data_IF_016294628106
#
_entry.id   IF_016294628106
#
_cell.length_a   1.000
_cell.length_b   1.000
_cell.length_c   1.000
_cell.angle_alpha   90.00
_cell.angle_beta   90.00
_cell.angle_gamma   90.00
#
_symmetry.space_group_name_H-M   'P 1'
#
loop_
_entity.id
_entity.type
_entity.pdbx_description
1 polymer ?
#
# COMPACT_ATOMS: atom_id res chain seq x y z
N UNK A 1 -27.89 -24.38 -2.32
CA UNK A 1 -26.91 -25.18 -1.39
C UNK A 1 -26.76 -24.73 0.40
N UNK A 2 -26.74 -25.38 0.87
CA UNK A 2 -25.95 -25.33 2.53
C UNK A 2 -24.60 -24.99 2.44
N UNK A 3 -24.72 -23.97 3.37
CA UNK A 3 -22.83 -22.87 3.61
C UNK A 3 -22.41 -24.25 4.08
N UNK A 4 -21.16 -24.17 4.06
CA UNK A 4 -20.20 -24.94 4.64
C UNK A 4 -19.86 -24.39 5.94
N UNK A 5 -19.85 -25.27 6.91
CA UNK A 5 -19.72 -24.99 8.50
C UNK A 5 -17.86 -25.19 9.20
N UNK A 6 -17.85 -24.09 9.39
CA UNK A 6 -16.53 -24.12 10.93
C UNK A 6 -16.97 -23.84 11.91
N UNK A 7 -16.54 -24.90 13.38
CA UNK A 7 -16.69 -24.97 14.30
C UNK A 7 -16.09 -24.56 15.26
N UNK A 8 -15.75 -23.09 16.05
CA UNK A 8 -13.62 -23.02 16.76
C UNK A 8 -13.87 -23.77 17.97
N UNK A 9 -13.16 -23.69 18.60
CA UNK A 9 -12.24 -24.52 19.72
C UNK A 9 -13.33 -23.71 21.25
N UNK A 10 -13.56 -23.95 21.95
CA UNK A 10 -13.86 -23.05 22.98
C UNK A 10 -13.00 -22.37 23.62
N UNK A 11 -13.08 -20.70 23.78
CA UNK A 11 -12.69 -19.60 24.34
C UNK A 11 -11.72 -19.19 22.66
N UNK A 12 -12.14 -19.98 21.58
CA UNK A 12 -11.55 -18.92 20.43
C UNK A 12 -12.02 -18.06 19.92
N UNK A 13 -13.43 -18.07 20.27
CA UNK A 13 -14.32 -16.74 20.01
C UNK A 13 -14.20 -15.37 19.74
N UNK A 14 -13.35 -15.31 20.96
CA UNK A 14 -13.05 -14.00 21.67
C UNK A 14 -12.67 -12.84 20.67
N UNK A 15 -11.66 -13.36 19.61
CA UNK A 15 -11.38 -12.35 18.34
C UNK A 15 -12.70 -12.12 17.49
N UNK A 16 -13.22 -12.94 16.86
CA UNK A 16 -14.39 -12.47 16.32
C UNK A 16 -15.42 -12.09 16.60
N UNK A 17 -15.55 -12.12 18.77
CA UNK A 17 -16.90 -11.37 19.04
C UNK A 17 -16.51 -9.70 18.97
N UNK A 18 -14.54 -9.29 18.98
CA UNK A 18 -14.26 -8.02 18.66
C UNK A 18 -14.08 -7.82 17.65
N UNK A 19 -14.83 -8.59 16.50
CA UNK A 19 -14.53 -7.99 14.83
C UNK A 19 -13.57 -8.07 14.68
N UNK A 20 -12.76 -9.11 14.83
CA UNK A 20 -11.21 -9.50 14.17
C UNK A 20 -11.59 -9.83 12.87
N UNK A 21 -10.79 -10.12 11.41
CA UNK A 21 -11.36 -10.32 10.50
C UNK A 21 -10.93 -11.39 9.60
N UNK A 22 -9.79 -12.02 11.07
CA UNK A 22 -8.98 -13.40 10.64
C UNK A 22 -9.32 -14.51 11.55
N UNK A 23 -10.09 -15.84 11.14
CA UNK A 23 -9.65 -16.51 11.78
C UNK A 23 -8.49 -17.57 11.58
N UNK A 24 -7.63 -17.65 12.56
CA UNK A 24 -6.31 -18.34 12.71
C UNK A 24 -6.24 -20.05 12.45
N UNK A 25 -6.05 -21.09 12.03
CA UNK A 25 -6.22 -22.02 11.87
C UNK A 25 -5.88 -23.08 12.89
N UNK A 26 -5.27 -22.42 13.78
CA UNK A 26 -5.00 -23.13 15.29
C UNK A 26 -6.41 -22.94 16.36
N UNK A 27 -6.97 -22.22 16.08
CA UNK A 27 -8.64 -21.83 16.61
C UNK A 27 -9.71 -22.74 16.01
N UNK A 28 -9.77 -23.21 15.16
CA UNK A 28 -10.56 -24.47 14.44
C UNK A 28 -10.75 -25.85 15.24
N UNK A 29 -11.75 -26.06 15.82
CA UNK A 29 -11.96 -27.78 16.41
C UNK A 29 -12.62 -28.49 15.32
N UNK A 30 -13.35 -28.02 14.12
CA UNK A 30 -14.01 -28.49 13.12
C UNK A 30 -14.53 -27.84 12.16
N UNK A 31 -14.04 -28.27 10.90
CA UNK A 31 -14.47 -28.25 9.71
C UNK A 31 -15.42 -29.10 8.93
N UNK A 32 -16.30 -28.09 7.53
CA UNK A 32 -16.89 -29.74 7.25
C UNK A 32 -16.00 -30.54 6.03
N UNK A 33 -16.14 -31.64 5.69
CA UNK A 33 -14.90 -32.47 4.66
C UNK A 33 -15.59 -31.45 3.66
N UNK A 34 -14.47 -31.69 2.20
CA UNK A 34 -14.64 -31.14 0.82
C UNK A 34 -14.98 -29.47 0.82
N UNK A 35 -13.68 -28.82 1.83
CA UNK A 35 -13.64 -27.37 2.01
C UNK A 35 -12.57 -27.50 0.87
N UNK A 36 -12.50 -26.50 0.07
CA UNK A 36 -11.51 -26.11 -0.97
C UNK A 36 -11.32 -24.84 -0.62
N UNK A 37 -9.87 -24.12 -1.44
CA UNK A 37 -9.63 -22.76 -0.95
C UNK A 37 -10.62 -21.66 -1.33
N UNK A 38 -11.20 -20.62 -0.90
CA UNK A 38 -11.98 -19.52 -1.75
C UNK A 38 -13.60 -20.06 -1.28
N UNK A 39 -13.76 -21.16 -0.37
CA UNK A 39 -15.35 -21.83 -0.46
C UNK A 39 -15.75 -20.59 0.51
N UNK A 40 -17.32 -20.30 0.52
CA UNK A 40 -17.58 -19.66 1.53
C UNK A 40 -18.19 -20.40 2.88
N UNK A 41 -17.82 -20.07 3.73
CA UNK A 41 -17.94 -20.76 5.22
C UNK A 41 -18.81 -19.97 5.99
N UNK A 42 -20.05 -20.35 6.65
CA UNK A 42 -20.39 -19.73 8.12
C UNK A 42 -19.87 -20.56 9.46
N UNK A 43 -19.17 -19.45 9.95
CA UNK A 43 -17.92 -19.62 11.24
C UNK A 43 -19.00 -19.52 13.00
N UNK A 44 -18.89 -21.03 13.81
CA UNK A 44 -19.96 -21.21 14.86
C UNK A 44 -18.42 -21.37 16.14
N UNK A 45 -19.21 -20.79 17.47
CA UNK A 45 -18.65 -20.92 18.67
C UNK A 45 -19.05 -22.56 18.50
N UNK A 46 -18.12 -22.99 20.04
CA UNK A 46 -18.16 -23.69 20.59
C UNK A 46 -19.33 -24.51 21.14
N UNK A 47 -20.66 -23.81 21.29
CA UNK A 47 -22.27 -23.53 21.45
C UNK A 47 -22.79 -23.84 20.72
N UNK A 48 -22.45 -24.03 18.98
CA UNK A 48 -23.12 -24.01 17.71
C UNK A 48 -23.93 -22.11 17.73
N UNK A 49 -23.47 -21.56 18.06
CA UNK A 49 -23.80 -19.93 17.88
C UNK A 49 -23.32 -19.08 16.38
N UNK A 50 -24.18 -19.02 15.67
CA UNK A 50 -23.43 -18.38 14.49
C UNK A 50 -22.13 -16.75 15.02
N UNK A 51 -21.23 -17.06 14.71
CA UNK A 51 -20.13 -16.11 14.92
C UNK A 51 -20.32 -14.78 13.25
N UNK A 52 -20.16 -15.12 12.24
CA UNK A 52 -19.70 -14.91 11.14
C UNK A 52 -19.42 -15.65 9.89
N UNK A 53 -19.47 -14.93 8.98
CA UNK A 53 -19.18 -15.51 7.11
C UNK A 53 -17.93 -15.03 6.88
N UNK A 54 -16.99 -15.91 5.61
CA UNK A 54 -15.65 -15.63 5.35
C UNK A 54 -15.67 -16.52 4.24
N UNK A 55 -14.44 -16.05 3.47
CA UNK A 55 -13.90 -17.43 3.00
C UNK A 55 -12.87 -17.64 3.29
N UNK A 56 -12.74 -19.27 3.07
CA UNK A 56 -11.64 -20.70 3.89
C UNK A 56 -10.41 -20.35 2.73
N UNK A 57 -9.12 -20.73 3.66
CA UNK A 57 -8.06 -21.08 2.93
C UNK A 57 -7.39 -21.73 4.22
N UNK A 58 -6.47 -22.72 2.75
CA UNK A 58 -6.30 -23.45 3.53
C UNK A 58 -4.92 -23.84 4.40
N UNK A 59 -4.53 -22.37 4.97
CA UNK A 59 -3.14 -21.56 5.67
C UNK A 59 -3.03 -21.32 6.94
N UNK A 60 -2.36 -20.73 7.30
CA UNK A 60 -2.71 -20.05 8.99
C UNK A 60 -3.79 -18.98 9.49
N UNK A 61 -4.20 -18.21 8.36
CA UNK A 61 -5.33 -17.36 8.41
C UNK A 61 -6.14 -18.44 7.56
N UNK A 62 -7.00 -19.18 8.13
CA UNK A 62 -7.38 -20.38 8.04
C UNK A 62 -9.34 -20.02 7.73
N UNK A 63 -9.67 -18.09 7.68
CA UNK A 63 -11.09 -17.60 7.14
C UNK A 63 -10.92 -16.03 7.03
N UNK A 64 -10.97 -15.84 6.20
CA UNK A 64 -11.16 -14.16 5.87
C UNK A 64 -12.49 -13.81 6.41
N UNK A 65 -12.77 -13.02 7.21
CA UNK A 65 -14.24 -12.52 7.52
C UNK A 65 -15.02 -11.68 6.66
N UNK A 66 -15.39 -11.71 6.20
CA UNK A 66 -16.30 -10.32 5.90
C UNK A 66 -17.95 -9.48 5.84
N UNK A 67 -18.50 -10.76 6.71
CA UNK A 67 -19.49 -10.42 7.41
C UNK A 67 -19.99 -11.08 9.11
N UNK A 68 -20.51 -10.04 9.69
CA UNK A 68 -20.56 -10.70 11.16
C UNK A 68 -22.29 -10.95 11.15
N UNK A 69 -23.09 -10.71 10.35
CA UNK A 69 -24.74 -10.86 10.62
C UNK A 69 -24.51 -11.69 9.40
N UNK A 70 -26.17 -12.63 10.18
CA UNK A 70 -26.08 -14.15 9.47
C UNK A 70 -27.30 -13.27 8.37
N UNK A 71 -27.05 -13.54 7.22
CA UNK A 71 -27.71 -13.20 5.49
C UNK A 71 -26.83 -13.76 4.90
N UNK A 72 -27.46 -13.36 3.51
CA UNK A 72 -27.37 -14.08 2.25
C UNK A 72 -25.97 -13.58 1.82
N UNK A 73 -25.17 -14.20 1.45
CA UNK A 73 -23.92 -13.49 0.36
C UNK A 73 -24.36 -14.09 -1.03
N UNK A 74 -24.78 -12.61 -1.56
CA UNK A 74 -25.36 -12.78 -2.90
C UNK A 74 -24.83 -11.76 -3.46
N UNK A 75 -24.68 -11.08 -4.97
CA UNK A 75 -24.89 -9.91 -5.48
C UNK A 75 -25.19 -8.86 -4.71
N UNK A 76 -26.11 -8.56 -4.44
CA UNK A 76 -26.32 -7.56 -3.67
C UNK A 76 -25.89 -7.00 -2.29
N UNK A 77 -25.23 -8.34 -1.36
CA UNK A 77 -24.36 -8.41 -0.59
C UNK A 77 -23.08 -7.52 -0.98
N UNK A 78 -22.43 -7.92 -2.12
CA UNK A 78 -21.14 -7.30 -2.67
C UNK A 78 -21.50 -6.20 -3.53
N UNK A 79 -22.69 -5.78 -3.74
CA UNK A 79 -23.07 -4.28 -4.34
C UNK A 79 -23.14 -3.37 -3.11
N UNK A 80 -23.56 -3.67 -2.26
CA UNK A 80 -23.63 -3.00 -0.92
C UNK A 80 -22.61 -2.39 0.06
N UNK A 81 -21.09 -3.20 -0.09
CA UNK A 81 -19.68 -3.54 0.10
C UNK A 81 -18.85 -2.44 -0.46
N UNK A 82 -19.13 -2.26 -2.17
CA UNK A 82 -18.86 -1.48 -3.02
C UNK A 82 -19.05 -0.30 -2.84
N UNK A 83 -20.87 0.04 -2.59
CA UNK A 83 -21.26 1.41 -2.64
C UNK A 83 -20.92 1.92 -1.03
N UNK A 84 -20.40 0.86 0.15
CA UNK A 84 -20.13 1.90 1.16
C UNK A 84 -18.31 2.02 0.90
N UNK A 85 -17.74 1.78 0.62
CA UNK A 85 -16.56 1.84 -0.29
C UNK A 85 -16.55 3.18 -0.97
N UNK A 86 -17.39 3.70 -1.90
CA UNK A 86 -17.55 4.26 -2.67
C UNK A 86 -17.82 5.76 -2.16
N UNK A 87 -19.13 5.68 -1.35
CA UNK A 87 -19.59 6.65 -0.43
C UNK A 87 -18.17 7.13 0.77
N UNK A 88 -17.83 6.05 1.40
CA UNK A 88 -16.71 6.48 2.10
C UNK A 88 -15.22 7.44 1.63
N UNK A 89 -15.08 7.46 -0.26
CA UNK A 89 -14.32 8.16 -0.44
C UNK A 89 -14.58 9.43 -1.02
N UNK A 90 -16.13 9.47 -1.15
CA UNK A 90 -16.73 10.59 -1.31
C UNK A 90 -16.93 11.49 0.15
N UNK A 91 -16.52 10.95 1.17
CA UNK A 91 -16.63 11.29 2.32
C UNK A 91 -15.43 12.07 2.95
N UNK A 92 -14.25 11.42 2.63
CA UNK A 92 -13.10 12.09 2.16
C UNK A 92 -12.27 12.50 0.93
N UNK A 93 -13.62 13.49 0.52
CA UNK A 93 -13.47 14.12 -0.90
C UNK A 93 -12.78 13.88 -2.08
N UNK A 94 -12.74 12.39 -2.24
CA UNK A 94 -12.26 11.23 -3.53
C UNK A 94 -13.51 11.32 -4.45
N UNK A 95 -13.07 11.00 -5.76
CA UNK A 95 -12.05 12.20 -6.44
C UNK A 95 -12.74 13.60 -6.65
N UNK A 96 -12.05 14.64 -6.60
CA UNK A 96 -12.28 15.74 -6.74
C UNK A 96 -11.09 16.39 -8.13
N UNK A 97 -11.37 17.52 -8.42
CA UNK A 97 -11.21 17.98 -9.69
C UNK A 97 -9.29 17.91 -9.47
N UNK A 98 -8.61 17.74 -8.72
CA UNK A 98 -7.37 17.54 -8.19
C UNK A 98 -6.77 16.30 -8.33
N UNK A 99 -7.51 15.69 -7.77
CA UNK A 99 -7.19 13.94 -7.79
C UNK A 99 -8.22 13.19 -8.01
N UNK A 100 -7.69 12.31 -9.02
CA UNK A 100 -8.40 11.39 -9.77
C UNK A 100 -7.81 9.70 -9.87
N UNK A 101 -6.81 9.81 -9.01
CA UNK A 101 -6.29 8.67 -8.50
C UNK A 101 -6.34 8.12 -7.12
N UNK A 102 -6.98 7.24 -6.48
CA UNK A 102 -6.73 6.83 -5.11
C UNK A 102 -7.46 5.12 -5.45
N UNK A 103 -7.19 4.94 -3.93
CA UNK A 103 -7.52 3.75 -3.37
C UNK A 103 -9.29 3.38 -3.54
N UNK A 104 -9.87 2.64 -3.81
CA UNK A 104 -11.38 2.78 -3.76
C UNK A 104 -11.88 1.32 -2.74
N UNK A 105 -10.91 0.03 -2.58
CA UNK A 105 -11.43 -1.03 -1.55
C UNK A 105 -9.80 -1.14 -1.23
N UNK A 106 -9.44 -1.49 0.22
CA UNK A 106 -8.44 -1.34 1.11
C UNK A 106 -8.88 -2.71 1.60
N UNK A 107 -9.40 -3.90 1.38
CA UNK A 107 -8.80 -5.07 1.70
C UNK A 107 -10.33 -5.24 3.42
N UNK A 108 -9.28 -5.65 4.01
CA UNK A 108 -9.47 -5.34 5.54
C UNK A 108 -10.35 -3.98 6.11
N UNK A 109 -10.16 -3.04 5.86
CA UNK A 109 -10.29 -1.60 5.51
C UNK A 109 -11.25 -1.36 5.45
N UNK A 110 -12.11 -1.90 4.45
CA UNK A 110 -13.63 -1.97 3.43
C UNK A 110 -14.54 -3.34 3.87
N UNK A 111 -13.49 -3.68 4.48
CA UNK A 111 -14.37 -5.25 5.17
C UNK A 111 -14.67 -6.03 3.79
N UNK A 112 -13.70 -6.07 2.85
CA UNK A 112 -13.19 -6.73 1.40
C UNK A 112 -11.97 -8.11 2.08
N UNK A 113 -11.99 -8.95 2.78
CA UNK A 113 -10.67 -9.15 2.92
C UNK A 113 -10.32 -9.47 1.89
N UNK A 114 -9.10 -9.15 1.31
CA UNK A 114 -8.13 -10.05 0.18
C UNK A 114 -8.58 -9.30 -1.08
N UNK A 115 -9.35 -8.20 -1.65
CA UNK A 115 -9.37 -7.34 -2.54
C UNK A 115 -9.17 -5.82 -2.28
N UNK A 116 -8.01 -5.60 -3.70
CA UNK A 116 -7.60 -4.49 -2.98
C UNK A 116 -8.15 -3.57 -4.71
N UNK A 117 -8.91 -2.71 -5.02
CA UNK A 117 -8.78 -1.77 -6.09
C UNK A 117 -8.30 -0.44 -6.05
N UNK A 118 -7.42 -0.05 -7.04
CA UNK A 118 -7.13 1.38 -7.51
C UNK A 118 -7.89 2.07 -8.33
N UNK A 119 -8.16 2.85 -7.80
CA UNK A 119 -8.43 4.08 -9.36
C UNK A 119 -7.37 4.58 -9.87
N UNK A 120 -7.12 5.01 -11.44
CA UNK A 120 -6.18 5.91 -12.01
C UNK A 120 -7.60 6.32 -13.16
N UNK A 121 -7.75 7.39 -13.20
CA UNK A 121 -9.05 8.11 -13.66
C UNK A 121 -9.81 7.03 -14.25
N UNK A 122 -10.27 6.91 -15.34
CA UNK A 122 -11.66 6.06 -15.53
C UNK A 122 -10.81 4.22 -15.68
N UNK A 123 -9.42 4.33 -15.35
CA UNK A 123 -9.19 2.89 -15.56
C UNK A 123 -8.49 2.81 -13.95
N UNK A 124 -9.25 1.20 -13.48
CA UNK A 124 -9.27 0.66 -12.10
C UNK A 124 -8.32 -1.09 -12.41
N UNK A 125 -7.45 -0.89 -11.55
CA UNK A 125 -6.39 -2.12 -11.21
C UNK A 125 -7.07 -2.90 -9.84
N UNK A 126 -8.40 -4.10 -10.48
CA UNK A 126 -8.53 -5.09 -9.35
C UNK A 126 -7.41 -5.73 -8.71
N UNK A 127 -6.84 -5.94 -7.94
CA UNK A 127 -5.81 -6.92 -7.21
C UNK A 127 -6.59 -7.95 -5.98
N UNK A 128 -6.03 -9.16 -6.22
CA UNK A 128 -6.86 -10.29 -5.74
C UNK A 128 -5.44 -11.11 -4.67
N UNK A 129 -5.85 -11.20 -3.50
CA UNK A 129 -5.20 -11.64 -2.18
C UNK A 129 -5.37 -13.17 -1.94
N UNK A 130 -6.76 -13.97 -2.90
CA UNK A 130 -7.22 -14.87 -2.16
C UNK A 130 -8.22 -15.41 -3.11
N UNK A 131 -7.94 -16.92 -3.41
CA UNK A 131 -9.35 -17.63 -4.00
C UNK A 131 -10.75 -17.24 -3.73
N UNK A 132 -10.91 -17.03 -2.84
CA UNK A 132 -12.49 -16.20 -2.25
C UNK A 132 -12.79 -14.92 -3.25
N UNK A 133 -11.89 -13.91 -3.27
CA UNK A 133 -12.28 -12.92 -3.93
C UNK A 133 -11.68 -12.71 -5.71
N UNK A 134 -10.53 -13.72 -5.63
CA UNK A 134 -10.43 -14.60 -7.67
C UNK A 134 -11.72 -14.86 -8.08
N UNK A 135 -12.44 -15.94 -7.47
CA UNK A 135 -13.95 -16.36 -8.00
C UNK A 135 -14.65 -15.50 -8.38
N UNK A 136 -14.94 -14.16 -7.31
CA UNK A 136 -16.03 -12.88 -7.02
C UNK A 136 -15.78 -12.10 -7.90
N UNK A 137 -13.96 -12.05 -8.57
CA UNK A 137 -13.87 -11.12 -10.07
C UNK A 137 -14.34 -10.38 -11.06
N UNK A 138 -15.38 -11.31 -11.49
CA UNK A 138 -15.91 -11.37 -12.03
C UNK A 138 -17.46 -10.31 -11.62
N UNK A 139 -18.51 -10.72 -10.85
CA UNK A 139 -19.06 -9.93 -10.17
C UNK A 139 -18.49 -8.87 -9.89
N UNK A 140 -17.47 -8.50 -9.27
CA UNK A 140 -17.02 -7.26 -8.46
C UNK A 140 -17.08 -6.24 -9.96
N UNK A 141 -16.49 -6.83 -11.24
CA UNK A 141 -15.96 -5.97 -12.21
C UNK A 141 -17.15 -5.33 -12.97
N UNK A 142 -18.38 -6.44 -12.80
CA UNK A 142 -19.52 -6.15 -13.40
C UNK A 142 -20.14 -4.62 -12.37
N UNK A 143 -20.41 -4.86 -11.21
CA UNK A 143 -20.56 -4.49 -10.21
C UNK A 143 -19.99 -2.83 -10.01
N UNK A 144 -18.91 -2.68 -10.70
CA UNK A 144 -17.69 -1.29 -10.85
C UNK A 144 -18.36 -0.90 -12.15
N UNK A 145 -18.75 -1.58 -12.58
CA UNK A 145 -19.16 -0.68 -13.88
C UNK A 145 -20.59 -0.41 -14.24
N UNK A 146 -21.41 -0.93 -13.26
CA UNK A 146 -23.02 -0.50 -12.94
C UNK A 146 -22.58 1.07 -12.23
N UNK A 147 -21.97 0.59 -10.89
CA UNK A 147 -21.89 1.78 -9.68
C UNK A 147 -21.03 2.97 -10.27
N UNK A 148 -19.77 2.90 -11.25
CA UNK A 148 -18.91 3.54 -11.58
C UNK A 148 -19.05 3.97 -12.95
N UNK A 149 -20.22 4.70 -13.77
CA UNK A 149 -20.29 4.91 -14.82
C UNK A 149 -19.49 4.90 -16.45
N UNK A 150 -18.51 5.99 -15.38
CA UNK A 150 -17.19 6.33 -16.72
C UNK A 150 -15.86 5.39 -16.82
N UNK A 151 -16.16 4.11 -15.63
CA UNK A 151 -15.14 3.10 -16.31
C UNK A 151 -14.99 2.07 -17.62
N UNK A 152 -13.43 2.96 -18.19
CA UNK A 152 -13.38 2.64 -19.47
C UNK A 152 -12.82 1.41 -19.18
N UNK A 153 -12.15 0.92 -18.56
CA UNK A 153 -11.09 -0.49 -18.25
C UNK A 153 -10.83 -1.05 -16.63
N UNK A 154 -10.37 -1.97 -16.83
CA UNK A 154 -10.51 -2.79 -15.50
C UNK A 154 -9.45 -3.92 -15.64
N UNK A 155 -8.14 -3.96 -15.04
CA UNK A 155 -7.33 -4.84 -14.74
C UNK A 155 -6.78 -5.80 -13.70
N UNK A 156 -6.84 -7.00 -14.06
CA UNK A 156 -6.82 -8.02 -12.90
C UNK A 156 -5.42 -8.65 -12.68
N UNK A 157 -4.88 -8.14 -11.48
CA UNK A 157 -3.80 -8.72 -10.54
C UNK A 157 -3.97 -9.97 -9.66
N UNK A 158 -3.47 -10.57 -9.51
CA UNK A 158 -3.59 -11.64 -8.78
C UNK A 158 -2.37 -11.74 -7.86
N UNK A 159 -2.06 -12.01 -6.57
CA UNK A 159 -0.78 -12.31 -5.67
C UNK A 159 -1.47 -12.82 -4.35
N UNK A 160 -2.19 -14.04 -5.44
CA UNK A 160 -2.33 -15.06 -4.54
C UNK A 160 -1.13 -16.22 -3.13
N UNK A 161 -1.05 -16.47 -2.53
CA UNK A 161 -0.03 -17.61 -1.70
C UNK A 161 -0.41 -19.03 -2.68
N UNK A 162 0.95 -19.44 -2.71
CA UNK A 162 0.75 -20.53 -3.49
C UNK A 162 0.24 -21.77 -2.94
N UNK A 163 -1.25 -22.13 -3.27
CA UNK A 163 -2.36 -23.02 -2.66
C UNK A 163 -1.79 -24.58 -3.58
N UNK A 164 -1.73 -25.74 -2.53
CA UNK A 164 -1.93 -26.69 -3.55
C UNK A 164 -2.81 -27.27 -4.52
N UNK A 165 -4.00 -26.87 -4.63
CA UNK A 165 -5.17 -26.48 -5.66
C UNK A 165 -4.75 -25.64 -6.52
N UNK A 166 -4.21 -26.19 -8.14
CA UNK A 166 -4.33 -24.99 -8.93
C UNK A 166 -5.29 -25.16 -10.10
N UNK A 167 -6.35 -23.95 -9.54
CA UNK A 167 -6.61 -23.85 -9.96
C UNK A 167 -6.19 -22.51 -10.80
N UNK A 168 -6.39 -22.72 -12.48
CA UNK A 168 -5.57 -21.62 -13.41
C UNK A 168 -5.97 -20.51 -13.17
N UNK A 169 -5.18 -19.17 -12.57
CA UNK A 169 -5.65 -17.81 -12.29
C UNK A 169 -5.16 -17.26 -13.36
N UNK A 170 -6.07 -16.01 -13.81
CA UNK A 170 -5.49 -15.21 -15.62
C UNK A 170 -5.33 -13.91 -14.09
N UNK A 171 -4.24 -13.21 -14.69
CA UNK A 171 -3.96 -11.64 -15.04
C UNK A 171 -4.52 -11.16 -16.29
N UNK A 172 -4.73 -10.04 -16.04
CA UNK A 172 -4.74 -9.05 -17.59
C UNK A 172 -6.09 -8.15 -17.46
N UNK A 173 -6.19 -7.50 -18.65
CA UNK A 173 -7.74 -6.92 -19.03
C UNK A 173 -9.06 -7.96 -18.91
N UNK A 174 -10.07 -7.31 -18.06
CA UNK A 174 -11.37 -8.23 -18.05
C UNK A 174 -12.44 -7.51 -18.26
N UNK A 175 -12.18 -6.02 -18.34
CA UNK A 175 -12.97 -5.35 -18.72
C UNK A 175 -12.60 -4.28 -19.69
N UNK A 176 -12.59 -3.56 -20.72
CA UNK A 176 -12.19 -2.81 -21.65
C UNK A 176 -10.50 -3.07 -21.82
N UNK A 177 -10.06 -1.92 -22.15
CA UNK A 177 -8.53 -2.14 -22.50
C UNK A 177 -8.20 -0.33 -22.75
N UNK A 178 -7.12 0.22 -22.47
CA UNK A 178 -6.70 2.04 -22.28
C UNK A 178 -6.10 2.16 -23.84
N UNK A 179 -6.58 3.19 -24.45
CA UNK A 179 -6.58 3.30 -25.96
C UNK A 179 -4.94 4.57 -25.79
N UNK A 180 -3.99 3.74 -24.91
CA UNK A 180 -2.75 4.36 -24.37
C UNK A 180 -2.00 4.23 -23.00
N UNK A 181 -1.34 5.23 -23.07
CA UNK A 181 -1.02 5.49 -21.83
C UNK A 181 -2.02 5.79 -20.21
N UNK A 182 -2.37 5.12 -19.47
CA UNK A 182 -3.25 5.84 -18.68
C UNK A 182 -2.37 6.54 -17.34
N UNK A 183 -3.38 7.55 -17.74
CA UNK A 183 -2.46 8.73 -16.76
C UNK A 183 -3.58 9.14 -15.39
N UNK A 184 -3.04 9.52 -14.45
CA UNK A 184 -3.46 9.85 -13.30
C UNK A 184 -3.66 10.86 -12.51
N UNK A 185 -3.79 12.16 -11.93
CA UNK A 185 -3.87 13.20 -11.04
C UNK A 185 -3.98 13.16 -10.01
N UNK A 186 -2.72 13.51 -9.52
CA UNK A 186 -2.57 13.80 -7.88
C UNK A 186 -2.43 14.43 -7.13
N UNK A 187 -3.05 15.45 -6.82
CA UNK A 187 -3.07 16.90 -6.11
C UNK A 187 -2.59 17.91 -7.63
N UNK A 188 -3.11 17.86 -8.70
CA UNK A 188 -3.05 18.34 -9.58
C UNK A 188 -1.63 17.95 -10.88
N UNK A 189 -1.09 17.10 -9.88
CA UNK A 189 0.43 16.77 -10.66
C UNK A 189 -0.04 15.16 -11.82
N UNK A 190 -0.23 15.32 -12.91
CA UNK A 190 -0.22 14.34 -13.38
C UNK A 190 1.12 13.16 -13.70
N UNK A 191 0.64 11.85 -13.54
CA UNK A 191 1.40 10.89 -13.49
C UNK A 191 1.36 9.09 -14.44
N UNK A 192 2.03 9.37 -15.11
CA UNK A 192 1.84 8.07 -16.20
C UNK A 192 2.03 6.55 -15.30
N UNK A 193 0.69 5.78 -15.35
CA UNK A 193 0.71 4.53 -14.53
C UNK A 193 1.09 3.70 -15.61
N UNK A 194 1.79 2.63 -15.03
CA UNK A 194 2.31 1.14 -15.07
C UNK A 194 1.22 0.29 -15.26
N UNK A 195 0.35 -0.12 -15.22
CA UNK A 195 -0.91 -0.80 -14.97
C UNK A 195 0.12 -2.18 -15.13
N UNK A 196 0.22 -2.95 -16.15
CA UNK A 196 0.62 -4.10 -16.49
C UNK A 196 2.02 -4.60 -15.55
N UNK A 197 3.25 -3.81 -16.07
CA UNK A 197 4.26 -4.33 -15.24
C UNK A 197 4.98 -3.51 -14.20
N UNK A 198 3.89 -2.40 -13.71
CA UNK A 198 4.26 -1.76 -12.13
C UNK A 198 3.95 -2.42 -11.27
N UNK A 199 4.80 -1.85 -10.32
CA UNK A 199 4.62 -2.67 -8.80
C UNK A 199 3.20 -2.42 -8.32
N UNK A 200 3.17 -3.48 -7.34
CA UNK A 200 1.68 -3.16 -6.63
C UNK A 200 0.39 -3.13 -8.01
N UNK A 201 -0.26 -1.90 -7.88
CA UNK A 201 -1.33 -1.96 -9.25
C UNK A 201 -0.98 -1.15 -9.82
N UNK A 202 0.72 -0.85 -10.19
CA UNK A 202 0.89 0.69 -10.69
C UNK A 202 1.66 1.95 -9.57
N UNK A 203 1.24 2.17 -8.57
CA UNK A 203 1.52 3.52 -8.19
C UNK A 203 1.24 3.03 -7.19
N UNK A 204 2.02 3.81 -5.52
CA UNK A 204 1.97 4.02 -4.41
C UNK A 204 1.06 5.20 -4.19
N UNK A 205 -0.34 4.44 -3.92
CA UNK A 205 -1.39 5.82 -3.93
C UNK A 205 -1.50 6.19 -2.29
N UNK A 206 -0.52 5.17 -1.39
CA UNK A 206 -0.47 5.13 0.58
C UNK A 206 0.43 6.40 0.59
N UNK A 207 1.21 6.60 -0.19
CA UNK A 207 2.07 7.73 0.17
C UNK A 207 1.40 9.37 -0.31
N UNK A 208 0.29 9.46 -0.93
CA UNK A 208 0.08 10.50 -1.23
C UNK A 208 0.44 11.91 -0.41
N UNK A 209 -0.13 11.71 1.15
CA UNK A 209 -0.27 13.37 1.60
C UNK A 209 1.69 12.97 2.54
N UNK A 210 2.28 12.32 2.54
CA UNK A 210 3.60 12.23 2.57
C UNK A 210 4.17 13.15 1.51
N UNK A 211 3.87 12.63 0.07
CA UNK A 211 4.33 13.28 -1.10
C UNK A 211 3.73 15.00 -0.80
N UNK A 212 2.86 15.35 -0.55
CA UNK A 212 2.16 16.54 -0.19
C UNK A 212 3.19 17.50 0.55
N UNK A 213 3.39 16.83 1.53
CA UNK A 213 4.37 17.25 2.93
C UNK A 213 5.79 17.80 2.02
N UNK A 214 6.18 16.52 1.39
CA UNK A 214 7.59 16.72 1.20
C UNK A 214 7.37 17.80 0.09
N UNK A 215 6.20 18.27 -0.77
CA UNK A 215 6.43 19.41 -1.44
C UNK A 215 6.45 20.98 -0.55
N UNK A 216 5.88 20.40 0.43
CA UNK A 216 5.54 21.94 1.39
C UNK A 216 6.95 22.60 1.64
N UNK A 217 7.76 21.35 2.03
CA UNK A 217 9.08 21.90 2.37
C UNK A 217 10.55 21.63 1.40
N UNK A 218 9.92 21.57 0.05
CA UNK A 218 10.65 21.26 -0.59
C UNK A 218 11.36 22.91 -1.26
N UNK A 219 10.43 24.33 -1.36
CA UNK A 219 11.14 25.29 -2.04
C UNK A 219 12.36 25.87 -1.17
N UNK A 220 13.08 26.08 -2.98
CA UNK A 220 14.40 26.48 -2.57
C UNK A 220 15.85 25.43 -1.97
N UNK A 221 15.06 24.09 -2.12
CA UNK A 221 16.35 22.91 -1.55
C UNK A 221 16.84 22.30 -2.33
N UNK A 222 17.79 21.93 -2.28
CA UNK A 222 18.66 20.35 -2.74
C UNK A 222 18.06 19.38 -2.61
N UNK A 223 17.18 18.37 -3.21
CA UNK A 223 16.14 17.19 -2.46
C UNK A 223 17.10 16.51 -3.26
N UNK A 224 16.79 15.08 -2.27
CA UNK A 224 17.65 13.66 -3.34
C UNK A 224 16.06 12.71 -2.46
N UNK A 225 15.93 11.86 -3.53
CA UNK A 225 14.77 10.84 -3.48
C UNK A 225 15.34 9.88 -3.69
N UNK A 226 15.42 8.70 -2.70
CA UNK A 226 15.96 7.69 -2.74
C UNK A 226 14.93 6.17 -3.12
N UNK A 227 15.09 5.35 -3.40
CA UNK A 227 14.26 4.40 -3.99
C UNK A 227 12.34 4.73 -4.90
N UNK A 228 13.39 6.04 -5.78
CA UNK A 228 12.40 7.09 -6.57
C UNK A 228 11.37 5.98 -6.74
N UNK A 229 11.27 4.95 -7.68
CA UNK A 229 10.14 4.20 -8.23
C UNK A 229 9.99 5.64 -9.36
N UNK A 230 8.53 5.69 -9.48
CA UNK A 230 8.06 6.72 -10.68
C UNK A 230 8.06 7.95 -10.22
N UNK A 231 8.87 8.59 -9.19
CA UNK A 231 9.25 9.46 -8.97
C UNK A 231 8.09 10.49 -7.93
N UNK A 232 7.53 9.71 -7.52
CA UNK A 232 6.26 10.21 -6.64
C UNK A 232 6.87 11.94 -5.66
N UNK A 233 7.66 11.19 -5.12
CA UNK A 233 8.23 12.37 -4.52
C UNK A 233 9.21 13.69 -5.20
N UNK A 234 9.84 13.36 -6.01
CA UNK A 234 10.35 14.62 -6.73
C UNK A 234 9.57 15.28 -7.15
N UNK A 235 8.82 14.93 -7.83
CA UNK A 235 7.83 15.19 -8.83
C UNK A 235 6.61 16.38 -7.77
N UNK A 236 6.50 15.95 -6.65
CA UNK A 236 6.11 16.84 -5.73
C UNK A 236 7.28 18.10 -5.44
N UNK A 237 8.19 18.07 -4.97
CA UNK A 237 9.57 18.55 -4.68
C UNK A 237 9.59 19.54 -5.92
N UNK A 238 9.98 19.32 -6.89
CA UNK A 238 9.94 20.14 -7.92
C UNK A 238 8.80 20.94 -8.74
N UNK A 239 7.69 20.79 -8.12
CA UNK A 239 6.34 21.42 -8.41
C UNK A 239 6.89 22.35 -7.61
N UNK A 240 6.64 22.13 -6.27
CA UNK A 240 6.72 22.87 -5.08
C UNK A 240 7.69 24.27 -4.96
N UNK A 241 9.12 24.10 -6.43
CA UNK A 241 10.03 24.91 -6.04
C UNK A 241 11.31 24.62 -5.72
N UNK A 242 11.81 23.28 -5.31
CA UNK A 242 12.57 22.59 -5.28
C UNK A 242 13.74 23.58 -6.39
N UNK A 243 15.14 23.81 -5.79
CA UNK A 243 16.09 24.27 -6.44
C UNK A 243 16.77 23.14 -8.04
N UNK A 244 16.77 21.80 -7.26
CA UNK A 244 17.26 20.81 -7.60
C UNK A 244 17.04 19.40 -7.09
N UNK A 245 16.40 18.75 -8.06
CA UNK A 245 16.11 17.48 -7.50
C UNK A 245 17.12 15.94 -8.05
N UNK A 246 17.60 15.16 -7.65
CA UNK A 246 17.54 13.86 -7.79
C UNK A 246 17.19 12.69 -7.27
N UNK A 247 16.77 12.05 -8.49
CA UNK A 247 15.70 10.52 -8.15
C UNK A 247 16.99 9.84 -8.26
N UNK A 248 16.94 8.85 -7.30
CA UNK A 248 17.95 7.55 -7.42
C UNK A 248 17.14 5.98 -7.22
N UNK A 249 17.14 5.47 -8.44
CA UNK A 249 16.47 4.00 -7.65
C UNK A 249 17.55 2.98 -8.74
N UNK A 250 17.58 1.44 -8.11
CA UNK A 250 18.52 0.24 -9.10
C UNK A 250 17.76 0.19 -10.35
N UNK A 251 16.13 0.65 -10.26
CA UNK A 251 15.44 -0.43 -11.79
C UNK A 251 15.89 1.06 -12.90
N UNK A 252 16.46 0.41 -13.95
CA UNK A 252 16.38 1.56 -14.80
C UNK A 252 15.03 1.69 -15.15
N UNK A 253 13.92 0.79 -15.76
CA UNK A 253 12.39 0.74 -15.41
C UNK A 253 11.94 1.76 -14.66
N UNK A 254 12.45 1.98 -13.91
CA UNK A 254 11.58 2.89 -12.64
C UNK A 254 12.04 4.10 -12.52
N UNK A 255 13.73 4.45 -13.24
CA UNK A 255 14.36 5.57 -13.79
C UNK A 255 13.67 5.78 -14.99
N UNK A 256 13.43 5.31 -16.13
CA UNK A 256 12.69 6.39 -17.41
C UNK A 256 11.20 6.46 -17.09
N UNK A 257 10.62 5.97 -16.04
CA UNK A 257 9.36 6.45 -15.80
C UNK A 257 9.52 7.65 -14.87
N UNK A 258 10.36 7.94 -14.13
CA UNK A 258 10.48 8.92 -13.14
C UNK A 258 11.10 10.20 -14.54
N UNK A 259 11.96 10.00 -15.92
CA UNK A 259 11.92 10.75 -16.55
C UNK A 259 10.68 11.20 -17.32
N UNK A 260 9.68 10.19 -17.79
CA UNK A 260 8.89 10.36 -18.56
C UNK A 260 7.55 11.25 -17.89
N UNK A 261 7.50 11.12 -16.30
CA UNK A 261 6.99 11.56 -15.56
C UNK A 261 6.76 13.12 -15.23
N UNK A 262 8.41 13.43 -15.06
CA UNK A 262 8.93 15.09 -15.01
C UNK A 262 9.12 15.97 -16.59
N UNK A 263 8.71 14.80 -17.75
CA UNK A 263 8.07 15.41 -18.71
C UNK A 263 6.95 15.92 -18.73
N UNK A 264 5.73 14.47 -18.40
CA UNK A 264 4.84 15.52 -18.69
C UNK A 264 4.32 16.28 -17.90
N UNK A 265 5.01 17.05 -16.65
CA UNK A 265 4.86 18.22 -16.11
C UNK A 265 5.18 19.79 -16.97
N UNK A 266 6.08 19.37 -17.99
CA UNK A 266 6.38 20.29 -19.09
C UNK A 266 7.27 21.80 -18.87
N UNK A 267 7.72 22.51 -19.05
CA UNK A 267 8.05 23.89 -18.54
C UNK A 267 9.76 23.24 -18.57
N UNK A 268 10.52 23.84 -17.13
CA UNK A 268 11.36 23.62 -17.31
C UNK A 268 12.26 23.05 -15.96
N UNK A 269 11.32 21.90 -15.38
CA UNK A 269 11.37 20.59 -14.51
C UNK A 269 12.19 19.58 -14.62
N UNK A 270 12.45 19.45 -16.08
CA UNK A 270 13.61 18.60 -16.44
C UNK A 270 15.12 19.31 -16.62
N UNK A 271 14.97 19.88 -16.54
CA UNK A 271 16.20 21.12 -16.06
C UNK A 271 16.66 21.39 -14.41
N UNK A 272 16.25 21.11 -13.86
CA UNK A 272 16.37 21.06 -12.32
C UNK A 272 16.10 19.77 -11.72
N UNK A 273 16.19 18.50 -12.76
CA UNK A 273 15.65 16.82 -12.31
C UNK A 273 17.26 16.16 -12.68
N UNK A 274 17.58 14.99 -11.68
CA UNK A 274 18.67 14.28 -12.27
C UNK A 274 17.95 12.82 -11.69
N UNK A 275 18.19 11.93 -13.14
CA UNK A 275 17.33 10.43 -12.85
C UNK A 275 18.53 9.18 -12.98
N UNK A 276 18.60 8.83 -12.00
CA UNK A 276 19.74 7.73 -11.60
C UNK A 276 19.84 7.01 -11.49
N UNK A 277 20.08 5.92 -12.09
CA UNK A 277 20.10 4.30 -12.20
C UNK A 277 21.44 3.78 -11.28
N UNK A 278 21.18 3.45 -9.89
CA UNK A 278 22.39 3.27 -9.09
C UNK A 278 21.60 2.30 -7.81
N UNK A 279 22.53 1.50 -7.20
CA UNK A 279 22.05 0.87 -5.73
C UNK A 279 22.18 2.23 -4.96
N UNK A 280 21.27 2.28 -3.58
CA UNK A 280 21.46 3.51 -3.26
C UNK A 280 22.36 3.52 -2.13
N UNK A 281 22.55 2.41 -1.77
CA UNK A 281 23.82 2.35 -1.04
C UNK A 281 25.13 2.85 -1.47
N UNK A 282 25.04 2.31 -2.36
CA UNK A 282 26.50 2.62 -3.43
C UNK A 282 26.61 4.16 -3.76
N UNK A 283 25.46 5.35 -3.80
CA UNK A 283 25.38 6.52 -4.10
C UNK A 283 25.54 6.93 -2.61
N UNK A 284 24.96 6.54 -2.03
CA UNK A 284 25.20 6.91 -0.28
C UNK A 284 26.63 6.84 0.01
N UNK A 285 27.27 5.81 -0.32
CA UNK A 285 29.10 5.86 0.17
C UNK A 285 29.45 6.66 -0.77
N UNK A 286 29.29 7.41 -2.23
CA UNK A 286 29.79 8.45 -2.83
C UNK A 286 29.57 9.89 -2.89
N UNK A 287 28.12 10.23 -1.89
CA UNK A 287 27.54 11.44 -2.01
C UNK A 287 28.21 12.15 -1.09
N UNK A 288 28.96 13.51 -1.67
CA UNK A 288 29.40 14.14 -0.67
C UNK A 288 28.28 14.54 0.88
N UNK A 289 28.90 14.92 1.77
CA UNK A 289 28.02 15.70 2.84
C UNK A 289 28.01 16.75 2.34
N UNK A 290 26.73 16.75 2.99
CA UNK A 290 25.88 18.15 3.13
C UNK A 290 25.58 18.77 1.44
N UNK A 291 25.28 17.94 1.07
CA UNK A 291 24.49 17.88 -0.61
C UNK A 291 23.86 17.85 -1.08
N UNK A 292 22.28 17.83 0.07
CA UNK A 292 21.06 17.59 -0.07
C UNK A 292 20.59 18.01 1.26
N UNK A 293 19.55 19.47 1.30
CA UNK A 293 18.91 19.80 2.27
C UNK A 293 17.76 19.41 2.72
N UNK A 294 17.23 18.55 2.09
CA UNK A 294 15.83 17.51 2.35
C UNK A 294 15.99 16.05 1.22
N UNK A 295 16.09 15.37 2.22
CA UNK A 295 16.42 13.83 1.76
C UNK A 295 14.91 12.86 2.05
N UNK A 296 14.22 12.22 0.81
CA UNK A 296 13.40 11.15 1.12
C UNK A 296 14.05 9.86 1.22
N UNK A 297 13.97 8.93 2.16
CA UNK A 297 14.04 7.62 2.47
C UNK A 297 12.99 6.55 2.36
N UNK A 298 12.57 6.42 1.10
CA UNK A 298 11.62 5.28 0.96
C UNK A 298 11.90 4.12 0.41
N UNK A 299 12.70 2.97 1.40
CA UNK A 299 13.01 1.80 0.79
C UNK A 299 12.23 0.83 0.86
N UNK A 300 12.18 -0.51 0.08
CA UNK A 300 11.47 -1.48 0.13
C UNK A 300 11.26 -2.15 1.50
N UNK A 301 10.23 -3.07 1.91
CA UNK A 301 10.34 -3.94 2.60
C UNK A 301 11.43 -4.56 3.42
N UNK A 302 12.33 -4.38 4.43
CA UNK A 302 13.06 -4.96 4.32
C UNK A 302 13.23 -6.33 5.23
N UNK A 303 11.68 -6.57 6.29
CA UNK A 303 11.31 -7.43 6.80
C UNK A 303 9.69 -7.54 6.67
N UNK A 304 9.50 -8.41 5.45
CA UNK A 304 8.58 -9.20 4.97
C UNK A 304 7.93 -10.32 6.10
N UNK A 305 8.93 -10.96 6.92
CA UNK A 305 8.48 -11.73 7.88
C UNK A 305 8.68 -11.56 9.22
N UNK A 306 8.17 -12.03 9.98
CA UNK A 306 8.63 -11.86 11.90
C UNK A 306 9.69 -12.11 11.62
N UNK A 307 10.52 -13.61 11.15
CA UNK A 307 11.54 -14.36 11.04
C UNK A 307 12.76 -13.47 11.07
N UNK A 308 12.41 -12.45 9.70
CA UNK A 308 14.11 -11.36 9.56
C UNK A 308 13.65 -10.17 9.60
N UNK A 309 13.16 -9.99 11.25
CA UNK A 309 12.52 -8.84 11.96
C UNK A 309 13.96 -8.04 11.97
N UNK A 310 14.97 -8.67 12.83
CA UNK A 310 16.01 -8.42 13.51
C UNK A 310 16.73 -7.67 12.29
N UNK A 311 17.23 -8.81 10.88
CA UNK A 311 17.38 -8.43 9.79
C UNK A 311 17.14 -6.98 8.98
N UNK A 312 16.02 -6.62 9.07
CA UNK A 312 15.11 -5.59 8.69
C UNK A 312 15.40 -4.40 9.69
N UNK A 313 15.51 -4.73 10.90
CA UNK A 313 15.53 -3.55 11.78
C UNK A 313 17.31 -3.17 11.82
N UNK A 314 18.41 -4.05 11.16
CA UNK A 314 19.24 -3.51 11.24
C UNK A 314 19.64 -2.92 10.06
N UNK A 315 18.99 -3.22 9.25
CA UNK A 315 18.65 -3.06 7.53
C UNK A 315 18.71 -1.51 7.79
N UNK A 316 17.46 -1.11 8.16
CA UNK A 316 16.81 0.00 8.24
C UNK A 316 17.55 1.18 9.24
N UNK A 317 18.03 0.61 10.25
CA UNK A 317 19.26 1.09 10.97
C UNK A 317 20.23 2.19 10.03
N UNK A 318 20.74 1.17 9.63
CA UNK A 318 22.58 1.28 8.86
C UNK A 318 21.77 2.31 7.94
N UNK A 319 20.59 2.50 7.20
CA UNK A 319 20.64 3.37 5.96
C UNK A 319 19.92 4.42 6.44
N UNK A 320 19.50 4.65 7.03
CA UNK A 320 19.46 5.83 8.08
C UNK A 320 20.01 6.58 8.57
N UNK A 321 21.24 5.86 9.22
CA UNK A 321 22.68 6.35 9.88
C UNK A 321 23.61 7.21 9.08
N UNK A 322 23.61 5.75 7.74
CA UNK A 322 24.31 6.57 6.22
C UNK A 322 23.79 8.08 5.65
N UNK A 323 22.46 8.10 6.27
CA UNK A 323 21.66 9.38 5.41
C UNK A 323 22.09 10.54 6.25
N UNK A 324 21.91 10.15 7.61
CA UNK A 324 21.91 11.62 8.75
C UNK A 324 23.44 11.46 8.95
N UNK A 325 24.42 10.84 8.11
CA UNK A 325 26.14 11.00 8.62
C UNK A 325 26.34 12.37 7.23
N UNK A 326 25.09 12.03 5.84
CA UNK A 326 25.56 13.09 4.76
C UNK A 326 24.43 13.93 4.35
N UNK A 327 23.39 14.15 5.17
CA UNK A 327 22.14 15.18 5.26
C UNK A 327 23.33 16.61 5.71
N UNK A 328 22.66 17.58 5.03
CA UNK A 328 23.07 19.26 5.60
C UNK A 328 22.95 19.32 7.12
N UNK A 329 23.55 20.14 7.91
CA UNK A 329 22.69 20.27 9.08
C UNK A 329 21.45 21.54 9.00
N UNK A 330 20.49 20.85 9.95
CA UNK A 330 19.28 21.41 9.69
C UNK A 330 18.57 20.98 8.70
N UNK A 331 19.25 20.32 8.13
CA UNK A 331 18.51 19.25 6.38
C UNK A 331 16.99 18.63 7.19
N UNK A 332 16.10 18.27 6.25
CA UNK A 332 15.11 17.69 6.77
C UNK A 332 15.23 16.06 6.04
N UNK A 333 14.70 14.92 7.11
CA UNK A 333 15.03 13.62 7.07
C UNK A 333 13.44 13.45 6.78
N UNK A 334 12.82 12.86 5.58
CA UNK A 334 11.60 12.36 5.20
C UNK A 334 11.85 10.26 5.03
N UNK A 335 11.38 9.91 6.28
CA UNK A 335 12.02 8.23 6.45
C UNK A 335 11.14 7.41 6.44
N UNK A 336 11.01 6.32 5.82
CA UNK A 336 9.70 5.47 5.77
C UNK A 336 10.26 3.86 6.05
N UNK A 337 9.22 3.13 6.50
CA UNK A 337 9.09 1.86 6.61
C UNK A 337 7.66 1.32 6.41
N UNK A 338 7.71 0.43 5.53
CA UNK A 338 6.35 -0.65 4.64
C UNK A 338 6.29 -1.89 5.16
N UNK A 339 7.30 -1.90 6.54
CA UNK A 339 7.47 -3.51 6.59
C UNK A 339 6.54 -3.79 7.53
N UNK A 340 5.44 -5.03 7.70
CA UNK A 340 4.30 -5.14 8.78
C UNK A 340 5.24 -5.77 9.97
N UNK A 341 6.73 -6.40 9.56
CA UNK A 341 6.85 -6.89 10.95
C UNK A 341 7.67 -6.07 11.63
N UNK A 342 7.58 -4.78 11.93
CA UNK A 342 8.08 -3.88 12.07
C UNK A 342 7.12 -2.80 12.84
N UNK A 343 7.26 -2.53 14.08
CA UNK A 343 5.95 -1.93 14.85
C UNK A 343 6.43 -0.04 14.69
N UNK A 344 5.22 0.46 15.03
CA UNK A 344 5.60 2.53 15.01
C UNK A 344 6.62 2.42 16.20
N UNK A 345 6.72 1.55 17.23
CA UNK A 345 7.59 1.85 18.50
C UNK A 345 9.22 1.43 18.05
N UNK A 346 9.04 0.46 17.38
CA UNK A 346 10.37 -0.58 16.46
C UNK A 346 11.54 0.61 15.51
N UNK A 347 10.36 1.30 14.56
CA UNK A 347 10.95 2.08 13.60
C UNK A 347 11.47 3.34 14.25
N UNK A 348 10.68 3.87 15.50
CA UNK A 348 11.34 4.87 16.14
C UNK A 348 12.72 4.80 16.84
N UNK A 349 12.57 3.60 17.52
CA UNK A 349 13.61 2.95 18.16
C UNK A 349 15.13 3.04 17.42
N UNK A 350 15.11 1.83 16.17
CA UNK A 350 15.96 2.05 15.11
C UNK A 350 16.60 3.23 14.86
N UNK A 351 15.63 4.63 14.54
CA UNK A 351 15.66 5.36 14.17
C UNK A 351 16.79 6.84 14.87
N UNK A 352 16.14 6.42 16.06
CA UNK A 352 16.57 6.51 17.37
C UNK A 352 18.63 6.65 17.13
N UNK A 353 18.60 4.93 17.29
CA UNK A 353 19.77 4.40 17.45
C UNK A 353 20.70 4.63 16.16
N UNK A 354 19.87 4.77 15.05
CA UNK A 354 21.02 5.24 13.49
C UNK A 354 21.36 6.84 13.89
N UNK A 355 20.63 7.97 14.39
CA UNK A 355 20.98 9.45 14.88
C UNK A 355 22.24 8.93 15.72
N UNK A 356 21.71 8.52 17.41
CA UNK A 356 23.10 7.91 18.13
C UNK A 356 24.82 7.70 17.02
N UNK A 357 24.24 6.71 16.39
CA UNK A 357 25.64 6.36 15.81
C UNK A 357 25.79 6.70 14.68
N UNK A 358 25.10 7.92 14.00
CA UNK A 358 25.64 8.77 13.23
C UNK A 358 26.50 10.29 14.07
N UNK A 359 26.10 10.34 15.45
CA UNK A 359 26.71 11.61 16.21
C UNK A 359 25.69 12.56 15.89
N UNK A 360 24.70 12.44 15.28
CA UNK A 360 24.00 13.60 14.74
C UNK A 360 22.57 13.97 15.69
N UNK A 361 22.08 14.99 16.50
CA UNK A 361 21.02 15.68 16.95
C UNK A 361 19.93 14.88 15.79
N UNK A 362 18.42 14.89 16.17
CA UNK A 362 17.70 14.52 15.60
C UNK A 362 16.55 15.18 15.95
N UNK A 363 15.55 15.98 15.63
CA UNK A 363 14.24 15.91 16.49
C UNK A 363 12.85 15.54 15.60
N UNK A 364 12.03 14.63 15.71
CA UNK A 364 10.79 14.35 14.66
C UNK A 364 9.50 15.64 14.88
N UNK A 365 9.55 16.13 13.54
CA UNK A 365 9.28 17.14 13.43
C UNK A 365 7.42 16.57 12.88
N UNK A 366 7.30 15.22 12.27
CA UNK A 366 5.58 14.72 12.12
C UNK A 366 6.02 13.68 12.15
N UNK A 367 5.23 12.54 12.00
CA UNK A 367 4.91 11.50 12.30
C UNK A 367 3.81 11.52 11.23
N UNK A 368 4.15 10.46 9.95
CA UNK A 368 3.45 10.36 8.85
C UNK A 368 3.17 8.91 9.08
N UNK A 369 1.74 8.41 8.04
CA UNK A 369 0.97 7.28 7.84
C UNK A 369 0.20 7.00 6.30
N UNK A 370 -0.63 6.25 6.40
CA UNK A 370 -1.12 6.42 5.13
C UNK A 370 -2.13 6.88 4.85
N UNK A 371 -2.48 7.55 3.07
CA UNK A 371 -3.33 8.44 2.95
C UNK A 371 -4.51 8.34 3.26
N UNK A 372 -5.35 8.93 3.42
CA UNK A 372 -6.93 8.89 3.86
C UNK A 372 -7.89 7.65 3.12
N UNK A 373 -7.38 7.72 1.88
CA UNK A 373 -8.14 6.48 0.93
C UNK A 373 -7.75 5.39 1.01
N UNK A 374 -6.57 4.94 1.95
CA UNK A 374 -6.29 3.45 2.44
C UNK A 374 -7.08 3.64 3.95
N UNK A 375 -8.32 3.63 3.87
CA UNK A 375 -8.55 3.02 5.58
C UNK A 375 -8.22 1.76 6.40
N UNK A 376 -7.98 2.09 7.59
CA UNK A 376 -7.75 0.80 8.62
C UNK A 376 -8.65 0.75 9.75
N UNK A 377 -9.45 -0.68 9.17
CA UNK A 377 -9.91 -1.25 10.08
C UNK A 377 -9.98 -0.80 12.03
N UNK A 378 -10.11 -0.23 12.92
CA UNK A 378 -9.82 -0.34 14.29
C UNK A 378 -9.92 -1.70 14.62
N UNK A 379 -10.45 -2.76 14.04
CA UNK A 379 -10.59 -4.31 14.28
C UNK A 379 -9.30 -5.14 14.00
N UNK A 380 -8.73 -4.52 13.12
CA UNK A 380 -7.59 -5.04 12.47
C UNK A 380 -6.62 -4.60 12.19
N UNK A 381 -5.80 -3.97 13.47
CA UNK A 381 -4.87 -3.52 13.62
C UNK A 381 -3.35 -3.74 12.29
N UNK A 382 -3.51 -4.82 12.16
CA UNK A 382 -2.07 -5.32 10.92
C UNK A 382 -2.59 -4.57 9.94
N UNK A 383 -3.68 -4.04 9.54
CA UNK A 383 -3.56 -2.80 8.42
C UNK A 383 -2.98 -1.73 8.33
N UNK A 384 -2.16 -1.37 9.38
CA UNK A 384 -1.21 -0.24 9.83
C UNK A 384 -0.25 -0.46 9.98
N UNK A 385 0.36 -0.72 8.34
CA UNK A 385 1.40 -1.00 7.84
C UNK A 385 2.58 -0.30 7.78
N UNK A 386 2.35 1.46 7.15
CA UNK A 386 3.06 2.43 6.50
C UNK A 386 3.70 3.15 8.04
N UNK A 387 4.61 3.25 8.20
CA UNK A 387 5.27 4.65 9.39
C UNK A 387 5.98 5.01 8.69
N UNK A 388 6.23 6.70 8.88
CA UNK A 388 7.14 7.28 8.47
C UNK A 388 7.50 8.29 9.59
N UNK A 389 8.59 9.30 9.44
CA UNK A 389 8.65 10.19 10.22
C UNK A 389 9.73 11.75 9.39
N UNK A 390 9.36 12.44 9.51
CA UNK A 390 10.06 13.62 9.21
C UNK A 390 10.74 14.22 10.38
N UNK A 391 11.76 14.32 10.09
CA UNK A 391 13.01 14.63 11.15
C UNK A 391 13.97 16.18 10.92
N UNK A 392 14.37 16.48 11.57
CA UNK A 392 15.06 17.40 11.52
C UNK A 392 16.64 17.18 11.83
N UNK A 393 17.56 17.62 11.15
CA UNK A 393 18.91 16.39 11.39
C UNK A 393 19.54 17.85 11.52
N UNK A 394 20.49 17.87 13.20
CA UNK A 394 21.05 18.84 13.23
C UNK A 394 22.84 17.98 13.21
N UNK A 395 23.48 19.69 13.75
CA UNK A 395 25.10 18.96 14.16
C UNK A 395 25.17 18.18 15.47
#
# INVERSE_FOLDING_TARGET
MTIARITLKRDKEKSILRRHPWVFSGAIARKDKDLHDGDIVEVFDARNQYLATGHYQPNTIAVRLFCFEQRDINRDFWREKLLNAIEFRKNILLPNPQTNMYRLVNGEGDGMPGLIIDVYGNHLVMQVHSMGMYRLHKTVAELLTELIPDVKSIYLKTALEEADDQEETNEGWIYGHPDGNVIGMENGILFKIDIEHGQKTGFFLDQRDSRAMVGEFAKGKRVLNMFSYSGGFSLYALRNGAEHVDSVDISQKAIDLVEENVQLMGGDFAKRHNAICEDVFAFLDRMPADAYDLIVLDPPAFAKHHRVREQGIKGYRNINRKTMEKIHPGGLLFTFSCSQAISRDDFQTLTFSAAALAGRNARVARRLQHAACHPVSIFHPEGDYLKGLMLEIEN
#
